data_IF_492698214787
#
_entry.id   IF_492698214787
#
_cell.length_a   1.000
_cell.length_b   1.000
_cell.length_c   1.000
_cell.angle_alpha   90.00
_cell.angle_beta   90.00
_cell.angle_gamma   90.00
#
_symmetry.space_group_name_H-M   'P 1'
#
loop_
_entity.id
_entity.type
_entity.pdbx_description
1 polymer ?
#
# COMPACT_ATOMS: atom_id res chain seq x y z
N UNK A 1 -39.11 57.60 3.96
CA UNK A 1 -39.98 57.03 3.06
C UNK A 1 -39.54 55.67 2.52
N UNK A 2 -39.57 54.37 3.29
CA UNK A 2 -39.99 53.54 2.81
C UNK A 2 -39.02 52.61 1.39
N UNK A 3 -39.06 51.70 1.71
CA UNK A 3 -39.52 50.18 1.96
C UNK A 3 -39.07 49.33 1.51
N UNK A 4 -38.93 47.78 2.32
CA UNK A 4 -38.98 46.45 1.64
C UNK A 4 -37.31 46.16 1.86
N UNK A 5 -36.61 46.18 3.28
CA UNK A 5 -36.23 44.88 4.15
C UNK A 5 -37.07 43.45 3.52
N UNK A 6 -36.92 42.98 2.46
CA UNK A 6 -37.49 41.58 1.81
C UNK A 6 -36.49 40.67 2.93
N UNK A 7 -37.29 40.18 3.82
CA UNK A 7 -37.67 38.79 4.56
C UNK A 7 -37.01 38.07 3.97
N UNK A 8 -36.33 37.68 5.02
CA UNK A 8 -35.61 36.43 5.70
C UNK A 8 -36.38 35.69 6.05
N UNK A 9 -37.12 35.34 5.71
CA UNK A 9 -38.17 34.44 6.26
C UNK A 9 -37.20 33.17 6.92
N UNK A 10 -37.02 33.33 8.08
CA UNK A 10 -36.46 32.16 9.39
C UNK A 10 -37.55 31.31 9.14
N UNK A 11 -37.38 30.18 9.12
CA UNK A 11 -38.12 29.28 9.60
C UNK A 11 -38.36 29.16 11.00
N UNK A 12 -39.27 29.55 11.50
CA UNK A 12 -39.31 29.20 12.77
C UNK A 12 -39.71 27.65 13.41
N UNK A 13 -38.57 27.25 13.37
CA UNK A 13 -38.73 25.55 13.93
C UNK A 13 -39.71 25.69 14.93
N UNK A 14 -40.72 25.11 15.00
CA UNK A 14 -41.41 25.06 16.37
C UNK A 14 -40.70 24.27 17.41
N UNK A 15 -41.03 24.29 18.60
CA UNK A 15 -40.16 24.07 19.74
C UNK A 15 -40.44 22.66 20.21
N UNK A 16 -39.47 21.46 20.27
CA UNK A 16 -40.16 20.63 20.60
C UNK A 16 -40.00 20.11 22.27
N UNK A 17 -41.16 19.27 22.24
CA UNK A 17 -41.52 18.86 23.78
C UNK A 17 -41.21 17.49 24.19
N UNK A 18 -40.61 16.96 25.43
CA UNK A 18 -41.24 15.76 25.71
C UNK A 18 -42.22 15.46 26.47
N UNK A 19 -42.95 14.30 26.75
CA UNK A 19 -43.96 14.37 27.67
C UNK A 19 -43.34 13.38 29.08
N UNK A 20 -43.33 13.90 30.06
CA UNK A 20 -42.86 13.46 31.12
C UNK A 20 -43.61 12.29 31.66
N UNK A 21 -43.18 11.19 32.06
CA UNK A 21 -43.78 9.33 31.73
C UNK A 21 -44.14 9.78 33.55
N UNK A 22 -43.85 10.28 34.14
CA UNK A 22 -44.46 10.10 35.99
C UNK A 22 -45.75 11.10 35.72
N UNK A 23 -45.32 12.08 35.67
CA UNK A 23 -47.03 13.57 35.41
C UNK A 23 -47.51 13.18 34.69
N UNK A 24 -47.25 12.93 33.13
CA UNK A 24 -47.96 13.12 32.30
C UNK A 24 -47.93 14.56 31.16
N UNK A 25 -46.86 15.36 32.15
CA UNK A 25 -47.33 16.70 31.39
C UNK A 25 -45.98 17.14 30.10
N UNK A 26 -46.48 17.98 29.45
CA UNK A 26 -45.73 18.13 28.43
C UNK A 26 -44.36 19.47 28.92
N UNK A 27 -42.92 19.14 28.56
CA UNK A 27 -42.06 19.77 28.95
C UNK A 27 -41.12 19.97 28.11
N UNK A 28 -40.07 21.61 28.38
CA UNK A 28 -39.50 21.54 26.86
C UNK A 28 -38.09 20.05 26.80
N UNK A 29 -38.63 19.69 25.16
CA UNK A 29 -37.11 19.08 25.02
C UNK A 29 -35.87 19.28 25.61
N UNK A 30 -35.32 18.57 26.59
CA UNK A 30 -33.45 18.76 26.74
C UNK A 30 -32.84 17.68 26.47
N UNK A 31 -32.21 17.79 25.92
CA UNK A 31 -31.08 16.62 25.24
C UNK A 31 -30.41 15.87 26.35
N UNK A 32 -30.22 16.80 27.51
CA UNK A 32 -29.49 15.84 28.99
C UNK A 32 -30.93 14.85 29.26
N UNK A 33 -31.80 14.88 28.87
CA UNK A 33 -33.58 14.31 29.71
C UNK A 33 -33.48 12.92 28.37
N UNK A 34 -33.15 13.11 27.14
CA UNK A 34 -33.50 12.26 26.34
C UNK A 34 -32.84 10.80 26.31
N UNK A 35 -31.57 10.29 27.07
CA UNK A 35 -30.98 9.39 27.61
C UNK A 35 -32.18 8.35 28.55
N UNK A 36 -32.72 9.31 29.38
CA UNK A 36 -33.56 8.72 30.33
C UNK A 36 -35.01 8.34 29.50
N UNK A 37 -35.37 9.05 29.17
CA UNK A 37 -36.73 9.02 27.72
C UNK A 37 -36.72 7.53 27.14
N UNK A 38 -35.29 7.73 26.59
CA UNK A 38 -34.79 6.49 25.76
C UNK A 38 -35.08 5.28 26.12
N UNK A 39 -34.61 5.35 27.85
CA UNK A 39 -34.47 3.81 28.35
C UNK A 39 -35.83 3.74 29.12
N UNK A 40 -36.81 5.01 29.30
CA UNK A 40 -37.98 4.09 30.02
C UNK A 40 -39.08 3.65 28.82
N UNK A 41 -38.60 4.25 27.43
CA UNK A 41 -39.57 3.65 26.37
C UNK A 41 -39.22 2.18 26.13
N UNK A 42 -37.22 2.33 26.35
CA UNK A 42 -36.84 0.79 25.96
C UNK A 42 -37.45 -0.13 26.80
N UNK A 43 -37.79 0.04 28.65
CA UNK A 43 -38.46 -0.76 29.70
C UNK A 43 -39.71 -0.69 29.26
N UNK A 44 -40.31 0.06 29.02
CA UNK A 44 -42.40 0.33 28.45
C UNK A 44 -41.94 -1.15 27.37
N UNK A 45 -40.64 -1.42 26.27
CA UNK A 45 -40.98 -2.18 25.31
C UNK A 45 -41.16 -3.24 25.55
N UNK A 46 -40.41 -3.59 26.53
CA UNK A 46 -39.95 -4.89 26.92
C UNK A 46 -40.77 -5.52 28.09
N UNK A 47 -41.42 -4.77 28.81
CA UNK A 47 -42.37 -5.21 29.61
C UNK A 47 -44.05 -5.45 28.54
N UNK A 48 -44.05 -4.59 27.58
CA UNK A 48 -45.05 -5.24 26.44
C UNK A 48 -44.56 -6.57 26.09
N UNK A 49 -43.88 -6.78 25.40
CA UNK A 49 -43.38 -7.61 24.88
C UNK A 49 -42.78 -8.80 25.94
N UNK A 50 -43.22 -8.65 27.16
CA UNK A 50 -43.08 -9.99 28.25
C UNK A 50 -44.42 -10.28 28.64
N UNK A 51 -45.70 -9.46 28.42
CA UNK A 51 -47.27 -10.23 28.15
C UNK A 51 -47.17 -10.00 26.93
N UNK A 52 -46.88 -9.91 25.82
CA UNK A 52 -47.36 -10.85 24.68
C UNK A 52 -46.57 -11.90 24.97
N UNK A 53 -45.67 -12.07 25.08
CA UNK A 53 -44.84 -13.53 25.58
C UNK A 53 -45.91 -14.57 25.66
N UNK A 54 -46.35 -13.79 26.94
CA UNK A 54 -47.27 -14.73 28.10
C UNK A 54 -48.97 -14.84 27.70
N UNK A 55 -49.14 -13.78 26.91
CA UNK A 55 -50.69 -14.01 26.30
C UNK A 55 -50.40 -15.06 25.18
N UNK A 56 -49.52 -15.11 24.68
CA UNK A 56 -49.31 -16.46 23.40
C UNK A 56 -49.05 -17.46 23.71
N UNK A 57 -48.64 -17.84 25.22
CA UNK A 57 -48.37 -18.91 26.12
C UNK A 57 -49.97 -19.49 26.49
N UNK A 58 -50.43 -18.54 27.12
CA UNK A 58 -52.18 -18.51 27.52
C UNK A 58 -52.59 -18.94 26.66
N UNK A 59 -53.00 -18.42 25.26
CA UNK A 59 -53.96 -18.60 23.84
C UNK A 59 -54.69 -17.81 24.25
N UNK A 60 -54.13 -16.75 24.91
CA UNK A 60 -55.28 -15.50 24.90
C UNK A 60 -55.42 -14.48 23.86
N UNK A 61 -56.20 -13.80 23.58
CA UNK A 61 -56.19 -12.90 22.35
C UNK A 61 -55.05 -11.79 22.65
N UNK A 62 -54.36 -11.22 22.09
CA UNK A 62 -53.11 -10.18 22.19
C UNK A 62 -53.79 -8.87 22.65
N UNK A 63 -53.42 -8.24 23.19
CA UNK A 63 -53.95 -6.63 23.35
C UNK A 63 -53.68 -5.58 22.09
N UNK A 64 -55.05 -4.91 21.76
CA UNK A 64 -54.67 -4.17 20.72
C UNK A 64 -53.40 -3.14 20.75
N UNK A 65 -52.44 -3.11 19.98
CA UNK A 65 -51.87 -1.81 19.61
C UNK A 65 -51.17 -1.43 18.31
N UNK A 66 -50.68 -0.38 18.11
CA UNK A 66 -50.32 -0.20 16.80
C UNK A 66 -48.98 -0.97 16.22
N UNK A 67 -48.99 -1.76 15.26
CA UNK A 67 -48.40 -2.80 14.56
C UNK A 67 -46.20 -1.70 14.81
N UNK A 68 -46.52 -0.90 14.51
CA UNK A 68 -45.29 -0.39 14.77
C UNK A 68 -44.03 -1.13 15.69
N UNK A 69 -44.23 -1.98 16.30
CA UNK A 69 -43.01 -2.82 16.89
C UNK A 69 -42.47 -4.09 16.39
N UNK A 70 -43.30 -4.40 15.03
CA UNK A 70 -42.49 -5.33 14.42
C UNK A 70 -40.45 -4.30 14.01
N UNK A 71 -40.43 -4.94 15.17
CA UNK A 71 -38.51 -5.31 14.45
C UNK A 71 -38.26 -5.91 12.93
N UNK A 72 -38.07 -4.82 11.86
CA UNK A 72 -38.13 -5.29 10.81
C UNK A 72 -36.63 -6.39 11.19
N UNK A 73 -37.50 -7.80 11.11
CA UNK A 73 -36.54 -8.82 10.84
C UNK A 73 -36.01 -7.99 9.66
N UNK A 74 -34.34 -7.82 9.80
CA UNK A 74 -33.48 -7.65 8.18
C UNK A 74 -33.95 -9.09 7.34
N UNK A 75 -34.32 -9.28 6.17
CA UNK A 75 -35.00 -10.07 5.44
C UNK A 75 -34.24 -11.10 5.29
N UNK A 76 -34.80 -12.11 5.51
CA UNK A 76 -33.81 -13.07 5.13
C UNK A 76 -32.79 -13.19 4.28
N UNK A 77 -32.75 -12.64 3.22
CA UNK A 77 -32.04 -11.83 2.35
C UNK A 77 -31.09 -11.37 2.95
N UNK A 78 -31.30 -10.30 3.45
CA UNK A 78 -30.05 -9.24 3.89
C UNK A 78 -29.42 -10.15 5.27
N UNK A 79 -29.90 -11.05 6.01
CA UNK A 79 -29.21 -11.90 6.72
C UNK A 79 -28.10 -12.76 6.31
N UNK A 80 -28.62 -13.27 5.17
CA UNK A 80 -27.92 -14.90 4.32
C UNK A 80 -26.95 -14.02 3.32
N UNK A 81 -27.06 -12.42 3.04
CA UNK A 81 -25.96 -11.49 2.45
C UNK A 81 -24.98 -11.60 3.47
N UNK A 82 -25.49 -11.12 4.59
CA UNK A 82 -24.57 -10.74 5.61
C UNK A 82 -23.31 -11.74 6.07
N UNK A 83 -24.37 -13.41 6.43
CA UNK A 83 -23.19 -14.03 6.62
C UNK A 83 -22.26 -14.59 6.12
N UNK A 84 -23.29 -14.69 4.51
CA UNK A 84 -21.85 -15.24 3.27
C UNK A 84 -20.74 -14.51 2.97
N UNK A 85 -21.07 -13.10 3.34
CA UNK A 85 -20.28 -12.01 3.24
C UNK A 85 -19.12 -11.80 4.54
N UNK A 86 -19.53 -12.52 5.51
CA UNK A 86 -18.71 -12.48 6.39
C UNK A 86 -18.06 -13.61 6.95
N UNK A 87 -18.60 -14.73 6.29
CA UNK A 87 -17.68 -15.94 6.00
C UNK A 87 -16.69 -15.95 5.17
N UNK A 88 -17.06 -15.13 3.81
CA UNK A 88 -16.30 -15.00 3.31
C UNK A 88 -15.05 -14.26 3.93
N UNK A 89 -14.85 -13.24 4.24
CA UNK A 89 -13.99 -12.35 5.34
C UNK A 89 -13.20 -12.98 6.00
N UNK A 90 -13.81 -13.86 7.07
CA UNK A 90 -13.55 -14.89 7.42
C UNK A 90 -12.16 -15.57 7.00
N UNK A 91 -12.66 -16.38 5.71
CA UNK A 91 -12.05 -17.40 4.63
C UNK A 91 -10.40 -16.63 4.23
N UNK A 92 -10.63 -15.46 3.86
CA UNK A 92 -9.95 -14.25 3.58
C UNK A 92 -8.81 -14.04 4.23
N UNK A 93 -9.26 -13.53 5.65
CA UNK A 93 -8.20 -13.69 6.25
C UNK A 93 -6.93 -14.69 6.81
N UNK A 94 -8.41 -16.01 6.75
CA UNK A 94 -7.30 -17.24 7.44
C UNK A 94 -6.31 -17.35 5.95
N UNK A 95 -6.90 -16.81 4.96
CA UNK A 95 -6.09 -17.25 3.26
C UNK A 95 -4.81 -16.39 3.76
N UNK A 96 -5.06 -15.15 4.45
CA UNK A 96 -4.14 -14.04 4.24
C UNK A 96 -3.02 -14.41 5.47
N UNK A 97 -3.41 -15.13 6.39
CA UNK A 97 -2.61 -15.71 7.75
C UNK A 97 -1.43 -16.73 7.11
N UNK A 98 -2.25 -17.73 6.48
CA UNK A 98 -1.98 -18.84 5.77
C UNK A 98 -0.84 -18.28 5.10
N UNK A 99 -1.11 -17.47 4.07
CA UNK A 99 0.12 -17.42 3.00
C UNK A 99 1.32 -16.48 4.11
N UNK A 100 0.90 -15.38 5.23
CA UNK A 100 2.07 -15.26 6.22
C UNK A 100 3.00 -16.47 6.42
N UNK A 101 2.39 -17.48 7.03
CA UNK A 101 2.97 -18.56 7.48
C UNK A 101 3.53 -19.14 6.57
N UNK A 102 3.43 -19.61 5.59
CA UNK A 102 4.17 -20.03 3.97
C UNK A 102 4.52 -19.72 3.81
N UNK A 103 4.36 -18.65 3.49
CA UNK A 103 5.93 -17.87 2.16
C UNK A 103 6.32 -16.55 2.79
N UNK A 104 5.81 -16.15 4.37
CA UNK A 104 6.50 -15.20 4.77
C UNK A 104 5.82 -13.82 4.08
N UNK A 105 4.53 -13.82 3.48
CA UNK A 105 3.98 -12.39 3.19
C UNK A 105 2.13 -12.54 2.88
N UNK A 106 1.33 -11.48 3.03
CA UNK A 106 0.09 -12.42 2.76
C UNK A 106 -0.31 -12.12 1.47
N UNK A 107 0.66 -12.01 0.24
CA UNK A 107 0.54 -11.93 -0.96
C UNK A 107 0.80 -13.29 -1.39
N UNK A 108 0.82 -14.45 -0.77
CA UNK A 108 1.25 -16.17 -1.43
C UNK A 108 2.20 -15.95 -2.59
N UNK A 109 3.19 -14.63 -2.45
CA UNK A 109 4.66 -14.59 -3.12
C UNK A 109 4.17 -13.69 -4.80
N UNK A 110 3.24 -13.42 -4.84
CA UNK A 110 2.52 -12.28 -5.98
C UNK A 110 3.61 -11.30 -5.77
N UNK A 111 4.17 -10.91 -7.19
CA UNK A 111 5.18 -10.02 -7.32
C UNK A 111 4.63 -9.49 -8.57
N UNK A 112 3.40 -9.49 -8.93
CA UNK A 112 2.57 -8.98 -10.47
C UNK A 112 3.28 -7.44 -10.64
N UNK A 113 2.54 -7.00 -11.67
CA UNK A 113 2.18 -5.74 -11.78
C UNK A 113 1.50 -4.70 -10.72
N UNK A 114 0.60 -5.05 -10.13
CA UNK A 114 -0.39 -4.93 -9.16
C UNK A 114 0.52 -4.31 -7.96
N UNK A 115 2.06 -5.53 -7.63
CA UNK A 115 2.44 -4.51 -6.04
C UNK A 115 3.38 -4.07 -6.63
N UNK A 116 4.05 -3.36 -8.28
CA UNK A 116 4.87 -2.64 -8.16
C UNK A 116 4.45 -1.37 -8.73
N UNK A 117 3.93 -0.26 -7.80
CA UNK A 117 3.28 1.32 -7.67
C UNK A 117 4.46 1.64 -8.25
N UNK A 118 5.31 1.57 -8.17
CA UNK A 118 6.11 2.67 -9.61
C UNK A 118 6.06 2.67 -10.84
N UNK A 119 5.21 1.48 -11.79
CA UNK A 119 4.98 0.81 -12.75
C UNK A 119 3.85 2.04 -12.91
N UNK A 120 2.68 2.38 -12.16
CA UNK A 120 1.67 3.34 -12.12
C UNK A 120 2.39 4.96 -11.89
N UNK A 121 3.25 4.91 -11.07
CA UNK A 121 3.82 6.35 -11.11
C UNK A 121 5.22 6.30 -11.19
N UNK A 122 6.24 6.34 -12.58
CA UNK A 122 7.18 6.07 -13.27
C UNK A 122 8.26 7.38 -11.88
N UNK A 123 9.28 6.66 -11.37
CA UNK A 123 9.73 8.51 -11.32
C UNK A 123 10.55 8.98 -12.63
N UNK A 124 10.07 10.32 -11.81
CA UNK A 124 11.40 11.58 -13.59
C UNK A 124 12.87 10.84 -13.58
N UNK A 125 12.85 10.26 -14.45
CA UNK A 125 13.90 9.59 -15.10
C UNK A 125 15.25 11.10 -14.98
N UNK A 126 16.06 10.59 -14.74
CA UNK A 126 17.39 11.89 -14.30
C UNK A 126 18.17 11.48 -15.28
N UNK A 127 19.07 11.94 -15.97
CA UNK A 127 20.44 12.38 -16.20
C UNK A 127 21.83 12.38 -15.33
N UNK A 128 22.27 11.73 -15.02
CA UNK A 128 23.58 11.95 -14.35
C UNK A 128 24.69 11.85 -14.79
N UNK A 129 25.20 12.74 -14.19
CA UNK A 129 27.43 13.08 -15.16
C UNK A 129 27.55 11.55 -13.74
N UNK A 130 28.83 11.39 -14.40
CA UNK A 130 29.69 10.22 -13.33
C UNK A 130 30.24 10.45 -12.50
N UNK A 131 30.63 12.22 -12.18
CA UNK A 131 30.47 12.42 -10.65
C UNK A 131 29.62 12.43 -10.10
N UNK A 132 28.59 13.35 -10.41
CA UNK A 132 27.03 12.86 -10.22
C UNK A 132 26.85 11.86 -8.85
N UNK A 133 26.75 10.44 -9.94
CA UNK A 133 26.65 9.08 -9.96
C UNK A 133 27.41 8.49 -8.47
N UNK A 134 28.57 9.08 -8.49
CA UNK A 134 29.81 8.75 -7.43
C UNK A 134 29.24 9.08 -6.31
N UNK A 135 28.18 10.03 -5.88
CA UNK A 135 27.64 10.45 -4.65
C UNK A 135 26.88 9.67 -3.89
N UNK A 136 26.76 8.80 -4.92
CA UNK A 136 25.33 7.52 -4.63
C UNK A 136 26.22 6.23 -4.17
N UNK A 137 27.46 6.73 -3.99
CA UNK A 137 27.78 5.22 -3.45
C UNK A 137 27.72 4.30 -2.18
N UNK A 138 26.81 5.28 -1.60
CA UNK A 138 26.54 4.22 0.00
C UNK A 138 26.80 4.28 1.08
N UNK A 139 28.32 5.13 0.94
CA UNK A 139 29.76 5.26 2.43
C UNK A 139 28.99 6.50 3.43
N UNK A 140 28.05 7.12 3.11
CA UNK A 140 26.77 8.00 4.09
C UNK A 140 25.74 7.53 4.74
N UNK A 141 26.12 5.67 4.79
CA UNK A 141 25.20 5.07 5.62
C UNK A 141 23.57 5.34 5.51
N UNK A 142 23.19 6.63 5.21
CA UNK A 142 21.98 6.74 4.97
C UNK A 142 21.20 7.03 3.34
N UNK A 143 22.39 7.87 2.83
CA UNK A 143 21.95 8.02 1.08
C UNK A 143 21.47 6.77 0.24
N UNK A 144 20.86 7.31 -0.50
CA UNK A 144 20.46 5.93 -1.66
C UNK A 144 22.07 5.83 -2.56
N UNK A 145 21.78 4.24 -2.49
CA UNK A 145 22.97 3.85 -3.57
C UNK A 145 22.56 3.12 -4.67
N UNK A 146 23.03 3.97 -5.69
CA UNK A 146 22.69 3.60 -7.21
C UNK A 146 23.66 3.00 -8.03
N UNK A 147 23.56 2.48 -8.73
CA UNK A 147 24.48 1.52 -9.84
C UNK A 147 24.07 1.98 -11.23
N UNK A 148 25.28 1.89 -12.23
CA UNK A 148 24.67 1.77 -13.44
C UNK A 148 25.63 0.72 -14.39
N UNK A 149 24.34 0.29 -15.23
CA UNK A 149 25.09 -1.05 -16.31
C UNK A 149 24.53 -0.38 -17.49
N UNK A 150 25.14 -0.83 -18.60
CA UNK A 150 25.19 -0.19 -20.18
C UNK A 150 24.20 1.37 -20.10
N UNK A 151 24.95 2.09 -19.44
CA UNK A 151 24.86 3.80 -19.42
C UNK A 151 22.85 4.00 -18.39
N UNK A 152 22.16 2.43 -18.27
CA UNK A 152 21.00 3.28 -17.79
C UNK A 152 21.42 2.86 -15.95
N UNK A 153 20.99 4.05 -14.90
CA UNK A 153 20.67 3.90 -13.88
C UNK A 153 19.71 3.40 -12.78
N UNK A 154 20.23 2.15 -12.25
CA UNK A 154 19.19 1.97 -11.32
C UNK A 154 19.34 2.03 -9.67
N UNK A 155 18.03 1.81 -9.08
CA UNK A 155 18.23 2.04 -7.47
C UNK A 155 18.48 0.96 -7.18
N UNK A 156 19.47 0.71 -6.42
CA UNK A 156 19.82 -0.56 -5.34
C UNK A 156 19.77 -0.54 -4.00
N UNK A 157 19.23 0.50 -3.36
CA UNK A 157 18.86 1.12 -2.20
C UNK A 157 18.32 -0.49 -1.49
N UNK A 158 17.44 -0.65 -1.73
CA UNK A 158 17.21 -2.22 -1.14
C UNK A 158 17.93 -2.94 -0.85
N UNK A 159 19.02 -3.01 -1.62
CA UNK A 159 20.20 -4.25 -2.03
C UNK A 159 21.46 -3.36 -0.96
N UNK A 160 21.31 -2.62 -0.09
CA UNK A 160 22.30 -1.75 0.87
C UNK A 160 23.21 -2.77 1.06
N UNK A 161 23.05 -3.87 1.96
CA UNK A 161 23.80 -4.97 2.23
C UNK A 161 24.89 -6.04 1.27
N UNK A 162 24.57 -5.04 0.05
CA UNK A 162 25.86 -5.73 -0.89
C UNK A 162 25.99 -5.04 -1.64
N UNK A 163 25.55 -3.81 -2.10
CA UNK A 163 26.22 -2.63 -2.45
C UNK A 163 26.27 -1.22 -1.69
N UNK A 164 25.98 -1.57 -0.43
CA UNK A 164 26.58 -0.46 0.28
C UNK A 164 27.38 -0.31 1.00
N UNK A 165 28.27 0.39 1.20
CA UNK A 165 29.51 0.47 2.23
C UNK A 165 29.98 -0.98 2.78
N UNK A 166 31.05 -1.10 2.63
CA UNK A 166 31.33 -2.66 3.28
C UNK A 166 30.67 -3.90 2.72
N UNK A 167 29.54 -3.91 1.76
CA UNK A 167 29.06 -5.18 1.23
C UNK A 167 30.32 -5.43 0.05
N UNK A 168 29.95 -6.76 -0.55
CA UNK A 168 30.53 -7.42 -1.39
C UNK A 168 30.95 -7.17 -2.68
N UNK A 169 30.01 -6.15 -3.35
CA UNK A 169 29.23 -5.97 -5.01
C UNK A 169 29.43 -4.19 -4.34
N UNK A 170 29.91 -3.20 -3.38
CA UNK A 170 30.34 -2.47 -3.01
C UNK A 170 31.17 -1.16 -3.75
N UNK A 171 31.82 -1.85 -4.85
CA UNK A 171 32.83 -1.37 -5.96
C UNK A 171 31.84 -1.19 -7.38
N UNK A 172 30.69 -1.42 -7.30
CA UNK A 172 29.44 -1.15 -8.54
C UNK A 172 29.07 0.00 -7.79
N UNK A 173 29.11 0.41 -7.05
CA UNK A 173 28.16 1.33 -6.02
C UNK A 173 28.89 3.00 -6.95
N UNK A 174 27.42 3.78 -7.21
CA UNK A 174 28.05 4.88 -8.01
C UNK A 174 28.77 5.59 -9.11
N UNK A 175 29.36 3.90 -9.56
CA UNK A 175 29.42 4.64 -11.17
C UNK A 175 28.97 2.91 -11.92
N UNK A 176 29.20 3.01 -13.38
CA UNK A 176 29.37 1.98 -14.60
C UNK A 176 30.54 1.28 -14.35
N UNK A 177 29.73 0.21 -14.28
CA UNK A 177 30.92 -1.12 -13.74
C UNK A 177 30.43 -2.08 -14.84
N UNK A 178 29.62 -1.90 -16.35
CA UNK A 178 29.37 -3.05 -17.36
C UNK A 178 30.06 -3.69 -17.49
N UNK A 179 31.75 -3.52 -17.95
CA UNK A 179 32.84 -4.24 -18.56
C UNK A 179 32.94 -5.40 -16.94
N UNK A 180 32.92 -4.92 -15.54
CA UNK A 180 33.42 -5.57 -14.61
C UNK A 180 31.88 -6.94 -14.54
N UNK A 181 31.44 -6.76 -14.94
CA UNK A 181 29.71 -7.38 -14.43
C UNK A 181 30.14 -9.07 -15.87
N UNK A 182 30.95 -8.91 -16.92
CA UNK A 182 31.09 -9.90 -17.72
C UNK A 182 32.62 -10.07 -17.68
N UNK A 183 33.65 -9.20 -17.10
CA UNK A 183 35.22 -9.96 -16.94
C UNK A 183 35.11 -10.52 -15.44
N UNK A 184 34.60 -10.21 -14.49
CA UNK A 184 34.78 -10.35 -13.40
C UNK A 184 35.82 -9.73 -12.41
N UNK A 185 36.44 -8.88 -13.75
CA UNK A 185 37.28 -7.73 -12.78
C UNK A 185 37.38 -6.36 -12.05
N UNK A 186 37.10 -6.88 -10.92
CA UNK A 186 36.26 -5.87 -10.29
C UNK A 186 37.41 -4.45 -9.74
N UNK A 187 38.67 -4.59 -9.80
CA UNK A 187 39.28 -3.69 -9.36
C UNK A 187 40.12 -2.87 -10.65
N UNK A 188 40.29 -3.29 -12.25
CA UNK A 188 40.65 -2.37 -13.19
C UNK A 188 39.43 -2.55 -14.37
N UNK A 189 38.51 -3.04 -14.40
CA UNK A 189 37.16 -2.95 -15.47
C UNK A 189 35.84 -2.26 -15.07
N UNK A 190 35.90 -1.24 -14.07
CA UNK A 190 35.10 -0.40 -13.50
C UNK A 190 34.60 0.53 -14.00
N UNK A 191 34.60 0.48 -15.38
CA UNK A 191 34.09 1.13 -17.18
C UNK A 191 32.99 0.68 -17.74
N UNK A 192 32.48 1.81 -18.10
CA UNK A 192 31.56 1.69 -19.46
C UNK A 192 32.36 0.85 -20.59
N UNK A 193 33.38 1.56 -21.14
CA UNK A 193 33.89 0.61 -22.25
C UNK A 193 33.71 -1.34 -22.77
N UNK A 194 32.74 -1.45 -23.55
CA UNK A 194 32.58 -2.49 -24.10
C UNK A 194 32.94 -3.31 -25.23
N UNK A 195 33.82 -2.89 -25.65
CA UNK A 195 35.18 -2.94 -26.41
C UNK A 195 36.06 -4.31 -26.42
N UNK A 196 35.89 -5.13 -27.39
CA UNK A 196 37.10 -6.10 -26.99
C UNK A 196 35.83 -7.62 -26.39
N UNK A 197 34.41 -6.81 -25.67
CA UNK A 197 34.21 -8.32 -25.45
C UNK A 197 33.11 -9.13 -26.92
N UNK A 198 33.80 -10.35 -26.06
CA UNK A 198 33.14 -11.63 -27.06
C UNK A 198 31.33 -11.44 -27.25
N UNK A 199 30.71 -12.40 -28.04
CA UNK A 199 29.68 -12.19 -28.01
C UNK A 199 28.90 -13.20 -27.12
N UNK A 200 29.80 -14.03 -26.16
CA UNK A 200 28.83 -14.94 -25.27
C UNK A 200 29.10 -13.71 -23.73
N UNK A 201 30.23 -12.85 -23.59
CA UNK A 201 30.16 -11.88 -22.95
C UNK A 201 29.39 -10.96 -22.95
N UNK A 202 28.80 -10.49 -23.83
CA UNK A 202 27.61 -9.74 -23.98
C UNK A 202 26.10 -10.04 -23.99
N UNK A 203 26.53 -11.25 -23.81
CA UNK A 203 24.80 -12.18 -23.55
C UNK A 203 25.12 -12.22 -22.42
N UNK A 204 26.00 -12.24 -21.76
CA UNK A 204 26.05 -12.18 -20.23
C UNK A 204 25.24 -10.73 -19.35
N UNK A 205 26.25 -9.91 -20.31
CA UNK A 205 26.05 -8.21 -19.50
C UNK A 205 24.58 -8.22 -19.74
N UNK A 206 24.13 -8.71 -21.43
CA UNK A 206 21.93 -8.83 -21.16
C UNK A 206 21.51 -9.31 -20.12
N UNK A 207 21.89 -10.29 -19.60
CA UNK A 207 21.44 -11.24 -19.03
C UNK A 207 21.41 -10.41 -17.59
N UNK A 208 22.79 -9.81 -17.08
CA UNK A 208 22.62 -8.87 -15.76
C UNK A 208 22.13 -7.62 -15.88
N UNK A 209 22.07 -7.07 -16.86
CA UNK A 209 21.00 -5.79 -17.07
C UNK A 209 19.43 -6.01 -17.26
N UNK A 210 19.03 -7.70 -17.90
CA UNK A 210 17.50 -7.95 -17.37
C UNK A 210 17.43 -8.39 -15.84
N UNK A 211 18.46 -8.87 -15.48
CA UNK A 211 17.88 -9.33 -13.77
C UNK A 211 17.91 -7.73 -13.55
N UNK A 212 18.66 -6.88 -13.50
CA UNK A 212 18.00 -5.48 -12.85
C UNK A 212 16.52 -4.80 -13.24
N UNK A 213 16.61 -5.11 -14.54
CA UNK A 213 15.35 -4.44 -15.05
C UNK A 213 14.23 -5.26 -14.80
N UNK A 214 14.35 -6.14 -14.20
CA UNK A 214 12.88 -7.08 -14.22
C UNK A 214 13.04 -7.48 -12.52
N UNK A 215 14.07 -7.22 -11.42
CA UNK A 215 13.97 -7.10 -9.99
C UNK A 215 12.88 -6.82 -10.11
N UNK A 216 12.28 -6.96 -8.70
CA UNK A 216 10.94 -6.82 -7.80
C UNK A 216 11.32 -5.88 -6.98
N UNK A 217 12.34 -5.41 -6.48
CA UNK A 217 13.04 -4.38 -5.47
C UNK A 217 13.91 -3.15 -6.11
N UNK A 218 14.69 -3.72 -7.23
CA UNK A 218 15.68 -2.34 -8.14
C UNK A 218 14.77 -1.75 -8.91
N UNK A 219 14.99 -0.62 -9.45
CA UNK A 219 14.33 0.29 -10.36
C UNK A 219 15.50 1.47 -11.08
N UNK A 220 14.62 1.21 -12.03
CA UNK A 220 15.46 2.44 -13.19
C UNK A 220 15.06 3.74 -13.04
N UNK A 221 16.09 4.90 -12.18
CA UNK A 221 15.77 6.09 -11.98
C UNK A 221 16.27 7.04 -13.01
N UNK A 222 17.28 6.53 -14.42
CA UNK A 222 17.59 7.42 -15.17
C UNK A 222 18.86 6.84 -15.79
N UNK A 223 19.80 7.50 -16.63
CA UNK A 223 20.33 7.69 -17.61
C UNK A 223 21.81 8.15 -17.04
N UNK A 224 23.17 7.55 -17.59
CA UNK A 224 24.13 8.47 -16.89
C UNK A 224 24.93 9.07 -18.47
N UNK A 225 25.51 9.88 -18.12
CA UNK A 225 25.98 10.80 -19.34
C UNK A 225 27.64 9.99 -19.30
N UNK A 226 27.53 9.40 -20.32
CA UNK A 226 29.25 8.54 -20.25
C UNK A 226 29.81 9.26 -21.30
N UNK A 227 31.19 9.69 -20.89
CA UNK A 227 31.77 10.29 -21.32
C UNK A 227 32.10 9.57 -23.22
N UNK A 228 32.43 10.16 -24.01
CA UNK A 228 33.05 9.67 -25.34
C UNK A 228 34.51 8.86 -25.22
N UNK A 229 34.10 7.47 -25.49
CA UNK A 229 35.23 6.48 -25.80
C UNK A 229 36.19 6.99 -27.25
N UNK A 230 37.38 7.49 -27.11
CA UNK A 230 38.14 7.48 -28.50
C UNK A 230 38.46 5.97 -29.11
N UNK A 231 38.34 5.77 -30.21
CA UNK A 231 38.89 4.60 -30.60
C UNK A 231 40.38 4.04 -31.02
N UNK A 232 40.52 5.46 -30.89
CA UNK A 232 42.35 5.34 -30.94
C UNK A 232 43.26 4.70 -29.53
N UNK A 233 42.28 4.72 -27.88
CA UNK A 233 42.76 4.27 -26.89
C UNK A 233 42.67 2.81 -27.31
N UNK A 234 43.74 2.03 -26.39
CA UNK A 234 43.97 1.05 -25.60
C UNK A 234 42.76 0.20 -25.49
N UNK A 235 42.50 -0.96 -25.84
CA UNK A 235 41.19 -1.74 -24.93
C UNK A 235 41.63 -1.94 -23.76
N UNK A 236 40.67 -2.24 -22.36
CA UNK A 236 41.48 -2.22 -21.32
C UNK A 236 41.61 -4.14 -21.23
N UNK A 237 43.17 -4.36 -20.98
CA UNK A 237 43.48 -5.73 -20.83
C UNK A 237 43.08 -6.69 -20.07
N UNK A 238 42.47 -7.89 -20.02
CA UNK A 238 42.55 -8.56 -19.60
C UNK A 238 42.92 -8.41 -18.47
N UNK A 239 42.08 -9.14 -17.10
CA UNK A 239 42.59 -9.01 -15.62
C UNK A 239 42.70 -10.77 -15.94
N UNK A 240 44.52 -10.53 -15.02
CA UNK A 240 45.04 -11.74 -14.32
C UNK A 240 44.00 -12.98 -13.51
N UNK A 241 43.29 -12.05 -12.41
CA UNK A 241 42.58 -12.77 -11.44
C UNK A 241 41.08 -12.38 -11.67
N UNK A 242 40.52 -12.85 -12.69
CA UNK A 242 38.72 -12.62 -12.64
C UNK A 242 38.25 -13.35 -11.23
N UNK A 243 37.14 -12.91 -10.62
CA UNK A 243 36.71 -13.14 -9.48
C UNK A 243 35.43 -13.98 -9.49
N UNK A 244 34.79 -14.94 -9.03
CA UNK A 244 33.86 -15.75 -9.58
C UNK A 244 32.59 -14.98 -9.17
N UNK A 245 31.59 -14.40 -9.67
CA UNK A 245 30.30 -13.92 -9.52
C UNK A 245 29.72 -15.40 -8.80
N UNK A 246 29.23 -15.37 -7.11
CA UNK A 246 28.23 -15.85 -6.77
C UNK A 246 26.82 -15.32 -7.52
N UNK A 247 26.05 -15.64 -8.23
CA UNK A 247 24.53 -15.75 -8.01
C UNK A 247 23.47 -14.99 -6.64
#
# INVERSE_FOLDING_TARGET
MSSAQQSQQRTEKQPLYDIDPSTGRKVPHKRINNAYLVHQRWVEKQERLKLRQKAKAEGRPLPPGDDLDAEEEPSFVANAIFTTAYAGFVVLVIALLAGQFIHGDFLWGYRGKWTKWQTYFPPKMRVFTPEELLKYNGDSGEGPVYLAIKGDVFDVTPGRRNYGSGGPYHFFAGRDASRAYVTGCFDTHLTHDLRGLTPAEQSMLDGWYSFYAQHPQYFKVGTVQLPYIDPATPIPPSCDQPRDQKP
#
